data_IF_999628198634
#
_entry.id   IF_999628198634
#
_cell.length_a   1.000
_cell.length_b   1.000
_cell.length_c   1.000
_cell.angle_alpha   90.00
_cell.angle_beta   90.00
_cell.angle_gamma   90.00
#
_symmetry.space_group_name_H-M   'P 1'
#
loop_
_entity.id
_entity.type
_entity.pdbx_description
1 polymer ?
#
# COMPACT_ATOMS: atom_id res chain seq x y z
N UNK A 1 -2.19 13.02 -11.94
CA UNK A 1 -2.54 12.34 -12.10
C UNK A 1 -1.76 11.10 -12.59
N UNK A 2 -0.91 10.94 -12.77
CA UNK A 2 0.39 9.50 -12.60
C UNK A 2 0.75 8.92 -11.61
N UNK A 3 0.42 9.79 -10.47
CA UNK A 3 0.65 8.90 -8.72
C UNK A 3 -0.57 8.73 -8.21
N UNK A 4 -1.55 9.50 -8.90
CA UNK A 4 -2.84 8.55 -8.42
C UNK A 4 -3.15 7.65 -9.15
N UNK A 5 -2.84 7.31 -10.03
CA UNK A 5 -3.01 6.04 -10.73
C UNK A 5 -2.29 5.13 -10.35
N UNK A 6 -1.02 5.07 -9.81
CA UNK A 6 -0.30 4.29 -9.51
C UNK A 6 -0.41 3.95 -7.96
N UNK A 7 -1.22 4.49 -7.04
CA UNK A 7 -1.81 4.38 -5.77
C UNK A 7 -3.25 3.42 -6.18
N UNK A 8 -4.20 4.09 -6.85
CA UNK A 8 -5.03 3.18 -6.84
C UNK A 8 -5.02 2.32 -7.81
N UNK A 9 -4.34 1.75 -8.32
CA UNK A 9 -4.66 0.69 -9.18
C UNK A 9 -3.30 -0.08 -8.53
N UNK A 10 -1.52 -0.10 -8.01
CA UNK A 10 -0.72 -0.80 -7.50
C UNK A 10 -0.79 -1.08 -6.06
N UNK A 11 -1.78 0.18 -5.16
CA UNK A 11 -1.95 0.01 -3.94
C UNK A 11 -2.43 -1.04 -3.33
N UNK A 12 -3.92 -1.42 -4.13
CA UNK A 12 -4.37 -2.31 -3.45
C UNK A 12 -4.08 -3.93 -3.86
N UNK A 13 -3.44 -3.94 -5.51
CA UNK A 13 -2.82 -5.07 -5.52
C UNK A 13 -1.59 -5.60 -5.09
N UNK A 14 -0.37 -4.87 -4.62
CA UNK A 14 0.53 -4.70 -3.76
C UNK A 14 0.31 -5.06 -2.29
N UNK A 15 -0.76 -4.34 -1.81
CA UNK A 15 -1.15 -5.15 -0.09
C UNK A 15 -2.23 -6.09 -0.33
N UNK A 16 -2.91 -6.62 -1.30
CA UNK A 16 -3.17 -7.90 -1.71
C UNK A 16 -2.35 -8.66 -1.87
N UNK A 17 -1.25 -8.74 -2.45
CA UNK A 17 0.03 -9.87 -2.45
C UNK A 17 0.87 -10.19 -1.42
N UNK A 18 0.76 -8.60 -0.31
CA UNK A 18 1.87 -8.95 0.92
C UNK A 18 0.65 -9.38 2.01
N UNK A 19 -0.37 -9.32 1.84
CA UNK A 19 -1.62 -10.05 2.50
C UNK A 19 -1.27 -11.76 2.20
N UNK A 20 -1.71 -11.97 1.04
CA UNK A 20 -1.98 -13.38 1.00
C UNK A 20 -0.02 -14.29 0.83
N UNK A 21 0.77 -13.69 0.79
CA UNK A 21 2.26 -14.27 1.30
C UNK A 21 2.03 -14.26 2.53
N UNK A 22 1.45 -13.44 3.63
CA UNK A 22 1.13 -13.57 5.14
C UNK A 22 0.44 -14.62 5.50
N UNK A 23 -0.74 -14.59 4.86
CA UNK A 23 -1.36 -16.10 5.14
C UNK A 23 -0.90 -17.06 5.05
N UNK A 24 -0.11 -17.68 3.94
CA UNK A 24 0.75 -18.28 3.08
C UNK A 24 1.81 -18.88 4.46
N UNK A 25 2.13 -17.56 4.47
CA UNK A 25 3.30 -17.96 6.02
C UNK A 25 3.12 -18.32 6.75
N UNK A 26 1.84 -18.17 7.48
CA UNK A 26 0.84 -18.60 8.61
C UNK A 26 0.31 -20.26 8.73
N UNK A 27 0.43 -20.65 7.70
CA UNK A 27 -0.27 -21.73 7.08
C UNK A 27 -1.40 -21.86 6.75
N UNK A 28 -2.54 -20.75 6.16
CA UNK A 28 -3.28 -20.47 5.81
C UNK A 28 -3.69 -20.10 4.26
N UNK A 29 -4.03 -21.41 3.86
CA UNK A 29 -4.24 -21.42 2.54
C UNK A 29 -5.56 -20.87 2.29
N UNK A 30 -6.18 -19.57 1.36
CA UNK A 30 -7.38 -19.24 0.64
C UNK A 30 -7.51 -19.78 -0.51
N UNK A 31 -7.97 -21.07 -0.58
CA UNK A 31 -8.38 -21.25 -1.85
C UNK A 31 -7.43 -21.61 -2.83
N UNK A 32 -6.20 -21.64 -3.00
CA UNK A 32 -4.88 -21.62 -3.93
C UNK A 32 -5.27 -20.82 -5.31
N UNK A 33 -4.91 -20.62 -6.16
CA UNK A 33 -4.89 -19.77 -7.66
C UNK A 33 -6.15 -19.27 -7.46
N UNK A 34 -7.72 -20.02 -7.38
CA UNK A 34 -9.04 -19.39 -7.14
C UNK A 34 -9.25 -18.45 -6.80
N UNK A 35 -8.91 -18.79 -5.34
CA UNK A 35 -8.68 -17.63 -4.17
C UNK A 35 -8.11 -16.79 -4.24
N UNK A 36 -7.15 -16.40 -4.68
CA UNK A 36 -6.11 -15.66 -5.28
C UNK A 36 -7.31 -14.30 -6.08
N UNK A 37 -7.35 -15.19 -7.53
CA UNK A 37 -8.72 -14.31 -8.53
C UNK A 37 -9.88 -14.04 -7.65
N UNK A 38 -10.34 -14.34 -6.64
CA UNK A 38 -11.91 -14.45 -6.36
C UNK A 38 -11.56 -13.40 -4.99
N UNK A 39 -10.41 -12.68 -4.30
CA UNK A 39 -9.78 -12.43 -3.54
C UNK A 39 -9.58 -10.85 -4.42
N UNK A 40 -8.82 -11.11 -5.45
CA UNK A 40 -8.24 -9.56 -5.91
C UNK A 40 -9.61 -8.72 -6.61
N UNK A 41 -10.76 -8.70 -6.15
CA UNK A 41 -11.73 -7.90 -6.67
C UNK A 41 -12.10 -7.10 -5.02
N UNK A 42 -12.20 -7.93 -4.12
CA UNK A 42 -12.73 -7.38 -2.97
C UNK A 42 -11.24 -6.46 -2.28
N UNK A 43 -10.31 -7.40 -2.41
CA UNK A 43 -8.97 -6.09 -1.72
C UNK A 43 -8.89 -4.98 -2.86
N UNK A 44 -9.48 -5.24 -4.29
CA UNK A 44 -10.00 -3.58 -4.49
C UNK A 44 -10.72 -2.85 -4.04
N UNK A 45 -11.95 -3.12 -3.25
CA UNK A 45 -13.04 -2.83 -2.77
C UNK A 45 -12.55 -1.70 -1.74
N UNK A 46 -11.80 -3.37 -0.28
CA UNK A 46 -11.71 -2.25 0.66
C UNK A 46 -10.35 -1.37 0.84
N UNK A 47 -9.28 -1.99 -0.41
CA UNK A 47 -8.38 -0.81 -0.27
C UNK A 47 -8.22 0.34 -1.10
N UNK A 48 -9.58 0.77 -1.79
CA UNK A 48 -9.50 1.58 -2.22
C UNK A 48 -9.73 2.81 -1.46
N UNK A 49 -10.33 2.62 -0.54
CA UNK A 49 -10.15 3.63 0.59
C UNK A 49 -8.66 3.63 1.33
N UNK A 50 -8.04 2.62 1.55
CA UNK A 50 -6.90 3.17 2.20
C UNK A 50 -6.03 4.01 1.06
N UNK A 51 -6.08 3.44 0.29
CA UNK A 51 -5.26 3.91 -0.96
C UNK A 51 -4.88 5.13 -1.65
N UNK A 52 -6.50 5.82 -1.36
CA UNK A 52 -6.99 7.11 -1.94
C UNK A 52 -6.60 8.11 -0.44
N UNK A 53 -6.61 7.75 0.32
CA UNK A 53 -6.04 8.08 2.53
C UNK A 53 -4.04 8.54 2.11
N UNK A 54 -3.60 7.53 1.72
CA UNK A 54 -1.93 7.01 1.53
C UNK A 54 -1.99 7.94 0.22
N UNK A 55 -2.79 8.20 -0.73
CA UNK A 55 -2.30 8.93 -2.00
C UNK A 55 -2.21 10.29 -1.77
N UNK A 56 -3.19 10.57 -0.77
CA UNK A 56 -3.74 12.29 -0.70
C UNK A 56 -2.65 12.71 0.63
N UNK A 57 -1.88 11.77 1.25
CA UNK A 57 -0.52 12.10 2.49
C UNK A 57 0.40 12.30 1.30
N UNK A 58 0.54 10.81 0.05
CA UNK A 58 2.21 11.20 -0.78
C UNK A 58 1.79 12.44 -1.34
N UNK A 59 0.71 13.02 -1.93
CA UNK A 59 0.40 14.33 -2.67
C UNK A 59 0.66 15.59 -1.45
N UNK A 60 0.28 15.65 -0.05
CA UNK A 60 0.72 16.80 0.97
C UNK A 60 2.06 16.90 0.96
N UNK A 61 2.95 15.47 0.80
CA UNK A 61 4.28 15.24 1.30
C UNK A 61 5.00 15.65 -0.26
N UNK A 62 4.31 15.60 -1.49
CA UNK A 62 5.28 16.09 -2.93
C UNK A 62 6.03 17.32 -2.82
N UNK A 63 5.51 18.59 -2.46
CA UNK A 63 6.18 20.09 -2.22
C UNK A 63 6.89 19.96 -1.37
N UNK A 64 7.01 19.53 0.17
CA UNK A 64 7.28 19.34 1.63
C UNK A 64 9.07 18.84 1.30
N UNK A 65 9.00 17.43 1.24
CA UNK A 65 10.21 16.53 1.39
C UNK A 65 10.12 16.23 0.23
N UNK A 66 12.07 15.48 0.21
CA UNK A 66 12.61 15.22 -0.42
C UNK A 66 11.92 13.21 -0.49
N UNK A 67 13.01 12.54 -1.63
CA UNK A 67 12.20 11.10 -1.67
C UNK A 67 12.35 10.12 -0.62
N UNK A 68 13.64 10.03 0.33
CA UNK A 68 13.66 8.94 0.90
C UNK A 68 12.78 9.17 2.40
N UNK A 69 12.49 10.52 2.67
CA UNK A 69 11.91 10.95 3.69
C UNK A 69 10.43 10.99 3.97
N UNK A 70 10.12 11.26 2.55
CA UNK A 70 8.33 10.63 2.24
C UNK A 70 8.10 8.96 1.94
N UNK A 71 9.68 8.59 1.42
CA UNK A 71 8.72 7.34 1.41
C UNK A 71 8.84 6.60 3.06
N UNK A 72 9.43 7.05 4.04
CA UNK A 72 9.47 6.28 5.21
C UNK A 72 8.29 7.18 5.90
N UNK A 73 7.76 8.24 5.64
CA UNK A 73 6.28 8.78 6.29
C UNK A 73 5.14 8.24 5.58
N UNK A 74 5.29 8.06 4.30
CA UNK A 74 4.37 6.93 3.44
C UNK A 74 4.29 5.63 4.17
N UNK A 75 5.37 4.95 4.11
CA UNK A 75 5.34 3.84 5.13
C UNK A 75 4.76 4.06 6.39
N UNK A 76 4.97 4.93 7.28
CA UNK A 76 4.56 4.64 8.72
C UNK A 76 3.20 4.83 8.66
N UNK A 77 2.91 6.06 7.66
CA UNK A 77 0.99 6.28 7.65
C UNK A 77 0.44 4.66 6.82
N UNK A 78 1.04 4.63 5.66
CA UNK A 78 -0.05 3.09 5.42
C UNK A 78 0.17 2.06 6.38
N UNK A 79 1.12 1.96 7.32
CA UNK A 79 1.23 0.78 8.79
C UNK A 79 0.02 1.49 9.37
N UNK A 80 -0.32 2.76 9.79
CA UNK A 80 -1.38 2.94 10.72
C UNK A 80 -2.81 3.02 10.10
N UNK A 81 -2.82 3.87 9.21
CA UNK A 81 -3.70 3.20 7.79
C UNK A 81 -4.77 1.54 7.72
N UNK A 82 -3.70 0.95 7.49
CA UNK A 82 -4.38 -0.44 7.71
C UNK A 82 -4.56 -1.30 9.33
N UNK A 83 -3.90 -0.74 10.08
CA UNK A 83 -4.47 -1.26 11.29
C UNK A 83 -5.89 -0.48 11.84
N UNK A 84 -5.57 1.03 11.00
CA UNK A 84 -6.80 1.62 11.25
C UNK A 84 -7.89 0.66 10.55
N UNK A 85 -7.99 0.40 9.27
CA UNK A 85 -9.07 -0.24 8.29
C UNK A 85 -8.95 -1.65 9.52
N UNK A 86 -8.41 -2.09 9.80
CA UNK A 86 -8.90 -3.52 10.02
C UNK A 86 -9.24 -3.55 11.54
N UNK A 87 -9.31 -2.36 12.39
CA UNK A 87 -9.84 -2.32 13.35
C UNK A 87 -11.32 -1.47 13.24
N UNK A 88 -11.34 -1.01 12.36
CA UNK A 88 -13.11 -0.37 11.86
C UNK A 88 -13.75 -1.17 11.43
N UNK A 89 -13.03 -2.36 10.63
CA UNK A 89 -13.87 -3.30 10.01
C UNK A 89 -14.23 -4.92 10.72
N UNK A 90 -13.41 -5.08 11.49
CA UNK A 90 -13.61 -6.56 12.30
C UNK A 90 -14.11 -5.76 13.34
N UNK A 91 -15.35 -6.76 13.97
CA UNK A 91 -16.22 -6.46 14.99
C UNK A 91 -15.56 -7.80 15.92
N UNK A 92 -14.55 -8.18 15.56
CA UNK A 92 -14.20 -9.41 16.32
C UNK A 92 -12.74 -9.25 16.81
N UNK A 93 -12.15 -9.06 18.05
CA UNK A 93 -10.88 -8.87 18.75
C UNK A 93 -10.25 -10.09 17.96
N UNK A 94 -8.88 -9.40 17.08
CA UNK A 94 -8.03 -9.79 16.23
C UNK A 94 -6.94 -10.25 17.43
N UNK A 95 -6.14 -11.20 17.73
CA UNK A 95 -4.85 -11.51 18.27
C UNK A 95 -3.52 -10.04 17.84
N UNK A 96 -3.31 -9.60 19.20
CA UNK A 96 -2.17 -8.05 18.69
C UNK A 96 -0.77 -8.54 17.59
N UNK A 97 -0.46 -9.86 17.35
CA UNK A 97 0.53 -10.16 16.51
C UNK A 97 -0.28 -10.19 15.15
N UNK A 98 -1.43 -10.42 15.33
CA UNK A 98 -2.11 -10.51 13.64
C UNK A 98 -2.58 -9.11 13.11
N UNK A 99 -2.33 -8.48 14.71
CA UNK A 99 -3.32 -6.72 14.08
C UNK A 99 -1.91 -6.18 13.62
N UNK A 100 -0.38 -6.45 14.19
CA UNK A 100 0.43 -5.73 13.92
C UNK A 100 1.78 -6.14 13.22
N UNK A 101 1.18 -7.64 12.57
CA UNK A 101 1.68 -8.31 11.32
C UNK A 101 0.97 -7.64 10.05
N UNK A 102 -0.46 -6.78 10.36
CA UNK A 102 -1.34 -6.67 8.91
C UNK A 102 -0.99 -5.28 8.49
N UNK A 103 -0.24 -4.57 9.85
CA UNK A 103 0.25 -2.83 9.19
C UNK A 103 1.41 -3.17 8.36
N UNK A 104 2.25 -4.65 7.92
CA UNK A 104 3.03 -4.33 7.15
C UNK A 104 2.04 -4.18 5.91
N UNK A 105 1.65 -4.80 5.42
CA UNK A 105 0.53 -4.57 4.08
C UNK A 105 0.59 -3.12 3.64
N UNK A 106 -0.19 -2.38 4.88
CA UNK A 106 -0.03 -0.84 4.03
C UNK A 106 1.53 -0.57 4.35
N UNK A 107 2.53 -0.89 4.85
CA UNK A 107 3.53 -0.30 4.73
C UNK A 107 4.44 -0.40 3.78
N UNK A 108 4.42 -1.48 3.23
CA UNK A 108 4.98 -2.17 2.23
C UNK A 108 4.24 -1.27 0.62
N UNK A 109 2.77 -1.40 1.03
CA UNK A 109 1.99 -0.43 -0.24
C UNK A 109 2.44 1.07 -0.24
N UNK A 110 2.94 1.95 0.91
CA UNK A 110 3.05 2.77 1.17
C UNK A 110 4.32 3.25 0.49
N UNK A 111 5.15 2.24 0.79
CA UNK A 111 6.69 2.76 0.57
C UNK A 111 6.49 2.17 -0.96
N UNK A 112 6.24 1.22 -1.44
CA UNK A 112 6.23 1.09 -3.05
C UNK A 112 5.46 2.30 -3.96
N UNK A 113 4.54 1.88 -3.07
CA UNK A 113 4.07 3.68 -3.99
C UNK A 113 4.53 5.27 -4.23
N UNK A 114 4.66 5.59 -2.95
CA UNK A 114 5.66 6.64 -2.75
C UNK A 114 6.46 6.55 -3.32
N UNK A 115 7.45 5.84 -3.32
CA UNK A 115 8.87 5.61 -4.19
C UNK A 115 8.42 5.60 -5.61
N UNK A 116 7.66 4.81 -6.35
CA UNK A 116 7.76 4.78 -7.78
C UNK A 116 6.94 6.18 -7.99
N UNK A 117 6.06 6.82 -7.29
CA UNK A 117 5.62 7.73 -7.40
C UNK A 117 6.58 9.09 -7.66
N UNK A 118 7.62 9.30 -6.92
CA UNK A 118 9.03 9.72 -6.40
C UNK A 118 9.98 9.81 -7.82
N UNK A 119 10.16 8.57 -8.20
CA UNK A 119 11.15 8.36 -9.40
C UNK A 119 10.56 9.09 -10.06
N UNK A 120 11.51 10.08 -10.52
CA UNK A 120 11.61 11.32 -11.65
C UNK A 120 12.36 10.50 -12.72
N UNK A 121 11.80 10.18 -14.27
CA UNK A 121 12.36 10.31 -15.02
C UNK A 121 13.52 10.91 -15.87
N UNK A 122 14.55 10.64 -15.55
CA UNK A 122 15.81 10.90 -16.18
C UNK A 122 15.58 11.81 -17.28
N UNK A 123 15.55 13.17 -16.56
CA UNK A 123 15.42 14.04 -18.33
C UNK A 123 16.72 13.90 -18.51
N UNK A 124 16.44 13.51 -20.06
CA UNK A 124 17.55 12.98 -20.98
C UNK A 124 18.32 14.92 -21.10
N UNK A 125 19.44 15.06 -21.16
CA UNK A 125 20.45 16.06 -20.92
C UNK A 125 20.29 16.89 -22.03
N UNK A 126 19.40 17.99 -22.09
CA UNK A 126 19.43 19.07 -22.64
C UNK A 126 20.80 19.07 -23.16
N UNK A 127 21.23 18.83 -24.68
CA UNK A 127 23.06 19.25 -24.92
C UNK A 127 22.34 20.64 -25.52
N UNK A 128 23.76 21.71 -24.88
CA UNK A 128 23.63 23.18 -25.57
C UNK A 128 24.23 22.73 -26.48
N UNK A 129 23.60 23.31 -27.68
CA UNK A 129 24.43 23.91 -28.87
C UNK A 129 23.67 23.90 -29.65
#
# INVERSE_FOLDING_TARGET
MKRFLIFLLLGPAVGFVVFELRELSAGKSIGGFPGFLMGLPFAYWFGLIPALVMWLEDWFLEDKMQLWPKVLTSTIFGYAVSIAMIVIWTAVPIPLRQLLTFGIVGAVQGALCSWLSGIKPKQPALSPD
#
